data_IF_817495326705
#
_entry.id   IF_817495326705
#
_cell.length_a   1.000
_cell.length_b   1.000
_cell.length_c   1.000
_cell.angle_alpha   90.00
_cell.angle_beta   90.00
_cell.angle_gamma   90.00
#
_symmetry.space_group_name_H-M   'P 1'
#
loop_
_entity.id
_entity.type
_entity.pdbx_description
1 polymer ?
#
# COMPACT_ATOMS: atom_id res chain seq x y z
N UNK A 1 -11.28 5.68 -15.49
CA UNK A 1 -12.48 4.70 -14.21
C UNK A 1 -10.87 3.30 -13.65
N UNK A 2 -11.39 2.81 -12.42
CA UNK A 2 -10.84 1.87 -12.09
C UNK A 2 -11.71 0.67 -12.85
N UNK A 3 -10.45 -0.79 -13.43
CA UNK A 3 -11.36 -1.46 -14.18
C UNK A 3 -10.22 -2.78 -13.50
N UNK A 4 -10.45 -3.28 -12.52
CA UNK A 4 -9.91 -4.32 -11.96
C UNK A 4 -10.33 -5.60 -12.72
N UNK A 5 -9.39 -6.22 -13.23
CA UNK A 5 -9.51 -7.94 -13.11
C UNK A 5 -10.17 -8.61 -12.31
N UNK A 6 -10.87 -9.91 -13.61
CA UNK A 6 -11.58 -10.34 -12.38
C UNK A 6 -10.24 -11.57 -11.55
N UNK A 7 -11.08 -11.78 -10.12
CA UNK A 7 -10.50 -13.17 -9.45
C UNK A 7 -10.85 -14.39 -9.96
N UNK A 8 -9.96 -15.32 -9.36
CA UNK A 8 -10.59 -16.76 -9.20
C UNK A 8 -11.73 -16.82 -9.28
N UNK A 9 -12.79 -16.15 -8.57
CA UNK A 9 -14.45 -16.25 -7.88
C UNK A 9 -15.25 -15.63 -9.49
N UNK A 10 -14.21 -14.99 -10.67
CA UNK A 10 -15.24 -14.41 -11.64
C UNK A 10 -15.97 -13.47 -11.24
N UNK A 11 -15.55 -12.26 -10.21
CA UNK A 11 -16.05 -11.23 -9.98
C UNK A 11 -14.88 -10.08 -9.67
N UNK A 12 -15.25 -9.36 -10.43
CA UNK A 12 -14.05 -7.93 -9.89
C UNK A 12 -14.77 -7.60 -8.79
N UNK A 13 -13.33 -6.45 -8.13
CA UNK A 13 -13.82 -5.47 -6.96
C UNK A 13 -14.18 -4.75 -7.22
N UNK A 14 -15.23 -3.67 -6.46
CA UNK A 14 -15.62 -2.85 -7.25
C UNK A 14 -15.92 -1.78 -6.15
N UNK A 15 -15.44 -0.32 -6.30
CA UNK A 15 -15.74 0.20 -5.70
C UNK A 15 -17.01 1.21 -5.80
N UNK A 16 -17.77 2.20 -5.20
CA UNK A 16 -18.79 2.98 -5.10
C UNK A 16 -18.42 4.44 -5.00
N UNK A 17 -18.32 5.16 -5.67
CA UNK A 17 -17.67 6.88 -5.16
C UNK A 17 -17.52 7.21 -4.40
N UNK A 18 -17.98 7.22 -3.42
CA UNK A 18 -18.10 7.27 -1.89
C UNK A 18 -17.26 6.21 -1.20
N UNK A 19 -16.68 5.21 -1.61
CA UNK A 19 -15.78 4.22 -1.25
C UNK A 19 -14.08 5.17 -1.88
N UNK A 20 -14.35 5.54 -3.12
CA UNK A 20 -12.98 6.30 -3.81
C UNK A 20 -13.05 8.10 -3.53
N UNK A 21 -14.14 8.48 -2.28
CA UNK A 21 -14.02 9.88 -2.08
C UNK A 21 -13.87 9.93 -0.37
N UNK A 22 -14.39 9.07 0.46
CA UNK A 22 -14.58 9.15 1.77
C UNK A 22 -13.23 8.50 2.48
N UNK A 23 -13.14 7.40 2.26
CA UNK A 23 -11.79 6.36 2.44
C UNK A 23 -10.58 7.16 2.12
N UNK A 24 -9.65 7.02 3.26
CA UNK A 24 -8.14 7.84 3.02
C UNK A 24 -7.77 6.18 2.41
N UNK A 25 -6.31 6.91 1.45
CA UNK A 25 -5.51 5.95 1.16
C UNK A 25 -4.18 5.54 2.41
N UNK A 26 -3.58 4.03 2.16
CA UNK A 26 -2.80 3.97 3.24
C UNK A 26 -1.73 4.96 3.23
N UNK A 27 -1.41 5.66 2.17
CA UNK A 27 -0.44 6.73 2.56
C UNK A 27 -0.69 8.16 3.40
N UNK A 28 -2.29 8.21 3.08
CA UNK A 28 -3.15 9.32 4.00
C UNK A 28 -3.11 8.94 5.44
N UNK A 29 -3.45 7.47 5.58
CA UNK A 29 -3.27 7.12 7.15
C UNK A 29 -2.11 7.18 7.38
N UNK A 30 -0.82 6.78 6.73
CA UNK A 30 0.29 6.83 7.11
C UNK A 30 1.13 8.23 7.63
N UNK A 31 0.41 9.25 6.56
CA UNK A 31 0.99 10.60 7.11
C UNK A 31 0.35 11.15 8.21
N UNK A 32 -1.03 10.84 8.34
CA UNK A 32 -1.82 11.55 9.63
C UNK A 32 -1.40 10.68 10.94
N UNK A 33 -1.27 9.32 10.80
CA UNK A 33 -0.34 8.24 12.18
C UNK A 33 1.05 9.65 12.45
N UNK A 34 1.72 9.40 11.85
CA UNK A 34 3.10 10.58 12.05
C UNK A 34 3.11 11.94 12.22
N UNK A 35 1.96 12.36 11.75
CA UNK A 35 1.83 13.43 12.37
C UNK A 35 1.27 13.83 13.68
N UNK A 36 0.47 12.87 14.09
CA UNK A 36 0.04 12.99 15.89
C UNK A 36 0.80 12.09 16.31
N UNK A 37 1.77 10.98 15.91
CA UNK A 37 2.89 10.38 16.77
C UNK A 37 4.39 11.25 17.35
N UNK A 38 4.54 12.12 16.51
CA UNK A 38 5.40 12.77 16.16
C UNK A 38 5.10 14.06 17.21
N UNK A 39 4.18 14.76 17.28
CA UNK A 39 3.59 15.36 18.34
C UNK A 39 3.97 15.09 19.97
N UNK A 40 4.39 14.22 20.03
CA UNK A 40 4.20 13.67 21.64
C UNK A 40 5.85 13.78 22.37
N UNK A 41 6.25 14.32 21.46
CA UNK A 41 7.62 14.53 21.90
C UNK A 41 8.47 13.78 22.49
N UNK A 42 8.12 12.55 22.54
CA UNK A 42 8.60 10.82 23.30
C UNK A 42 8.89 9.83 21.55
N UNK A 43 9.62 9.18 21.54
CA UNK A 43 10.27 8.54 20.63
C UNK A 43 8.68 7.19 20.46
N UNK A 44 8.43 7.06 18.61
CA UNK A 44 7.28 6.66 19.11
C UNK A 44 7.20 4.53 18.11
N UNK A 45 6.31 3.91 18.34
CA UNK A 45 6.44 2.96 17.12
C UNK A 45 4.83 2.83 16.43
N UNK A 46 5.20 2.54 15.61
CA UNK A 46 4.09 2.67 14.10
C UNK A 46 4.21 1.47 13.38
N UNK A 47 2.94 0.69 13.19
CA UNK A 47 2.75 -0.31 12.44
C UNK A 47 2.07 0.21 11.51
N UNK A 48 2.06 -0.65 10.26
CA UNK A 48 2.22 -0.08 8.77
C UNK A 48 1.25 -1.17 8.18
N UNK A 49 0.09 -1.38 7.20
CA UNK A 49 0.03 -2.69 6.73
C UNK A 49 -1.40 -2.92 5.74
N UNK A 50 0.23 -2.82 4.64
CA UNK A 50 -0.75 -3.19 2.90
C UNK A 50 -1.45 -4.72 2.93
N UNK A 51 -2.51 -5.00 3.93
CA UNK A 51 -2.98 -6.28 4.00
C UNK A 51 -4.16 -6.75 3.09
N UNK A 52 -4.54 -5.48 2.11
CA UNK A 52 -5.03 -6.75 1.05
C UNK A 52 -3.86 -7.08 -0.14
N UNK A 53 -2.83 -7.61 0.11
CA UNK A 53 -1.88 -8.41 -0.72
C UNK A 53 -2.40 -9.60 -0.41
N UNK A 54 -2.54 -10.23 1.18
CA UNK A 54 -3.76 -10.99 1.66
C UNK A 54 -4.67 -11.53 0.37
N UNK A 55 -5.44 -10.78 0.47
CA UNK A 55 -6.63 -11.13 0.32
C UNK A 55 -6.80 -11.73 -1.32
N UNK A 56 -5.86 -10.26 -2.36
CA UNK A 56 -5.61 -10.60 -3.35
C UNK A 56 -5.12 -11.72 -3.95
N UNK A 57 -4.19 -12.18 -2.97
CA UNK A 57 -3.56 -13.31 -3.69
C UNK A 57 -4.17 -14.68 -3.14
N UNK A 58 -5.09 -14.64 -2.32
CA UNK A 58 -6.41 -15.45 -2.23
C UNK A 58 -7.32 -15.70 -3.27
N UNK A 59 -7.60 -14.94 -3.75
CA UNK A 59 -8.46 -14.73 -5.17
C UNK A 59 -7.23 -14.63 -6.27
N UNK A 60 -6.30 -15.07 -6.12
CA UNK A 60 -5.67 -15.00 -7.27
C UNK A 60 -5.70 -14.07 -8.30
N UNK A 61 -5.68 -12.96 -7.87
CA UNK A 61 -5.80 -11.85 -8.52
C UNK A 61 -4.54 -10.77 -9.03
N UNK A 62 -3.82 -10.76 -9.48
CA UNK A 62 -2.44 -10.67 -9.58
C UNK A 62 -2.43 -9.09 -9.49
N UNK A 63 -3.41 -8.41 -10.29
CA UNK A 63 -3.71 -6.71 -10.52
C UNK A 63 -3.56 -6.65 -9.25
N UNK A 64 -4.63 -6.77 -8.30
CA UNK A 64 -5.04 -6.45 -7.03
C UNK A 64 -4.06 -6.79 -5.98
N UNK A 65 -3.41 -8.00 -6.58
CA UNK A 65 -2.41 -8.28 -5.78
C UNK A 65 -1.06 -6.60 -5.74
N UNK A 66 -0.56 -6.87 -7.27
CA UNK A 66 0.40 -5.77 -7.90
C UNK A 66 0.20 -4.31 -7.27
N UNK A 67 -1.70 -3.97 -7.61
CA UNK A 67 -2.15 -2.67 -6.99
C UNK A 67 -1.41 -2.62 -4.98
N UNK A 68 -1.82 -3.64 -4.18
CA UNK A 68 -2.18 -3.46 -3.19
C UNK A 68 -0.54 -3.44 -2.69
N UNK A 69 0.87 -4.00 -3.21
CA UNK A 69 1.99 -4.26 -3.09
C UNK A 69 2.64 -2.28 -3.21
N UNK A 70 1.82 -2.04 -4.63
CA UNK A 70 1.87 -0.57 -4.71
C UNK A 70 1.68 0.35 -3.80
N UNK A 71 0.47 0.56 -2.78
CA UNK A 71 -0.25 1.00 -1.69
C UNK A 71 0.54 0.93 -0.85
N UNK A 72 1.26 -0.22 -0.23
CA UNK A 72 2.28 -0.25 0.55
C UNK A 72 3.53 0.55 0.38
N UNK A 73 3.85 0.11 -0.81
CA UNK A 73 5.50 1.01 -1.59
C UNK A 73 5.35 2.92 -1.62
N UNK A 74 3.77 3.00 -1.98
CA UNK A 74 3.41 4.57 -1.39
C UNK A 74 3.54 5.27 -0.09
N UNK A 75 3.15 4.22 0.59
CA UNK A 75 2.83 4.44 2.64
C UNK A 75 3.98 4.63 2.76
N UNK A 76 5.60 3.68 2.47
CA UNK A 76 6.72 3.80 2.91
C UNK A 76 7.33 4.70 2.47
N UNK A 77 7.16 5.00 0.99
CA UNK A 77 7.38 6.70 0.51
C UNK A 77 7.17 7.67 1.26
N UNK A 78 5.51 7.85 2.01
CA UNK A 78 5.51 8.95 3.57
C UNK A 78 6.38 8.84 4.71
N UNK A 79 7.02 7.65 4.83
CA UNK A 79 7.34 7.57 6.34
C UNK A 79 9.14 7.67 5.58
N UNK A 80 9.84 7.42 4.83
CA UNK A 80 10.81 7.89 4.39
C UNK A 80 10.88 9.58 4.05
N UNK A 81 10.29 10.09 3.48
CA UNK A 81 9.73 11.22 3.39
C UNK A 81 9.86 12.01 4.53
N UNK A 82 9.33 11.28 5.65
CA UNK A 82 8.84 12.24 6.46
C UNK A 82 10.11 11.94 7.80
N UNK A 83 11.32 10.86 7.44
CA UNK A 83 12.26 10.80 8.11
C UNK A 83 13.26 11.42 7.74
N UNK A 84 13.41 11.61 6.47
CA UNK A 84 14.35 12.52 5.56
C UNK A 84 13.85 14.46 5.70
N UNK A 85 12.87 14.63 5.78
CA UNK A 85 12.20 15.73 6.12
C UNK A 85 12.91 16.31 7.65
N UNK A 86 12.77 15.28 8.29
CA UNK A 86 13.20 15.51 9.73
C UNK A 86 14.97 15.16 10.54
N UNK A 87 15.27 14.78 9.26
CA UNK A 87 16.84 14.51 9.07
C UNK A 87 17.48 13.34 10.55
N UNK A 88 16.17 12.59 10.85
CA UNK A 88 16.20 11.35 11.98
C UNK A 88 16.26 10.18 11.42
N UNK A 89 17.03 9.59 10.58
CA UNK A 89 17.34 8.27 10.24
C UNK A 89 18.17 7.58 11.35
N UNK A 90 19.46 8.11 11.83
CA UNK A 90 20.26 7.67 12.96
C UNK A 90 19.39 7.23 13.92
N UNK A 91 18.33 7.89 14.18
CA UNK A 91 17.25 7.79 15.48
C UNK A 91 16.33 6.76 15.27
N UNK A 92 15.71 6.52 13.82
CA UNK A 92 14.79 5.66 13.23
C UNK A 92 14.91 4.68 12.81
N UNK A 93 14.36 3.35 13.08
CA UNK A 93 14.55 2.18 12.73
C UNK A 93 13.04 1.56 11.98
N UNK A 94 13.17 1.31 10.30
CA UNK A 94 12.03 1.01 9.94
C UNK A 94 12.64 -0.14 9.00
N UNK A 95 11.70 -1.51 9.25
CA UNK A 95 11.66 -2.64 8.97
C UNK A 95 10.60 -3.02 7.99
N UNK A 96 10.70 -3.74 6.80
CA UNK A 96 9.79 -4.40 5.65
C UNK A 96 9.59 -5.52 5.65
N UNK A 97 8.72 -5.94 6.13
CA UNK A 97 8.40 -7.11 6.25
C UNK A 97 7.00 -8.02 5.59
N UNK A 98 7.43 -9.22 5.06
CA UNK A 98 5.95 -9.68 5.02
C UNK A 98 5.66 -11.21 6.20
N UNK A 99 4.82 -10.97 6.72
CA UNK A 99 4.24 -12.32 7.81
C UNK A 99 4.19 -13.36 7.48
N UNK A 100 3.81 -13.82 6.02
CA UNK A 100 3.49 -14.84 5.26
C UNK A 100 3.88 -14.93 3.62
N UNK A 101 3.91 -15.90 3.06
CA UNK A 101 3.97 -15.63 1.37
C UNK A 101 2.28 -16.34 1.31
N UNK A 102 2.14 -16.57 -0.11
CA UNK A 102 1.13 -17.20 -0.77
C UNK A 102 2.18 -18.06 -2.30
N UNK A 103 1.63 -18.62 -2.68
CA UNK A 103 1.99 -19.55 -3.75
C UNK A 103 2.06 -18.87 -5.23
N UNK A 104 2.12 -18.09 -5.35
CA UNK A 104 2.59 -16.79 -6.27
C UNK A 104 3.73 -17.17 -7.27
N UNK A 105 3.46 -17.91 -8.45
CA UNK A 105 4.24 -18.80 -9.27
C UNK A 105 4.68 -17.83 -10.35
N UNK A 106 5.59 -16.71 -10.66
CA UNK A 106 5.34 -16.20 -12.38
C UNK A 106 6.62 -16.74 -13.56
N UNK A 107 5.26 -17.62 -13.89
CA UNK A 107 6.32 -18.65 -15.34
C UNK A 107 6.45 -17.62 -16.37
N UNK A 108 5.86 -16.64 -17.02
CA UNK A 108 5.99 -15.70 -17.82
C UNK A 108 6.18 -14.31 -17.32
N UNK A 109 7.32 -13.90 -17.46
CA UNK A 109 7.77 -12.29 -16.43
C UNK A 109 7.71 -11.34 -17.55
N UNK A 110 8.04 -11.98 -19.15
CA UNK A 110 8.00 -11.16 -19.71
C UNK A 110 6.30 -10.57 -20.40
N UNK A 111 5.40 -11.85 -20.15
CA UNK A 111 4.32 -10.98 -19.94
C UNK A 111 3.41 -9.86 -19.51
N UNK A 112 3.99 -9.74 -17.94
CA UNK A 112 4.07 -8.67 -17.03
C UNK A 112 4.97 -7.50 -17.35
N UNK A 113 5.83 -7.34 -17.78
CA UNK A 113 6.49 -6.86 -17.97
C UNK A 113 6.25 -5.96 -19.76
N UNK A 114 5.29 -6.58 -20.17
CA UNK A 114 4.74 -6.19 -21.88
C UNK A 114 3.53 -5.30 -21.01
N UNK A 115 2.72 -5.79 -20.20
CA UNK A 115 1.77 -5.37 -19.82
C UNK A 115 2.35 -4.09 -19.00
N UNK A 116 3.31 -4.13 -18.43
CA UNK A 116 3.96 -2.44 -17.62
C UNK A 116 3.78 -1.78 -18.62
N UNK A 117 4.57 -2.40 -19.90
CA UNK A 117 5.07 -1.17 -20.62
C UNK A 117 4.35 -0.76 -21.59
N UNK A 118 2.73 -1.31 -22.08
CA UNK A 118 1.67 -1.06 -22.79
C UNK A 118 1.07 0.09 -21.62
N UNK A 119 1.03 -0.20 -20.31
CA UNK A 119 0.37 0.58 -19.42
C UNK A 119 1.04 2.04 -19.66
N UNK A 120 2.24 2.14 -19.70
CA UNK A 120 3.21 3.37 -19.40
C UNK A 120 3.24 3.88 -20.85
N UNK A 121 3.17 2.96 -21.82
CA UNK A 121 2.77 4.06 -23.07
C UNK A 121 1.49 4.51 -23.71
N UNK A 122 0.49 3.66 -23.14
CA UNK A 122 -0.89 4.50 -22.89
C UNK A 122 -0.57 5.61 -21.97
N UNK A 123 -0.21 5.90 -21.21
CA UNK A 123 -0.04 6.86 -20.33
C UNK A 123 0.43 7.92 -20.09
N UNK A 124 0.72 8.22 -21.83
CA UNK A 124 1.72 9.53 -21.79
C UNK A 124 0.37 10.42 -22.16
N UNK A 125 -0.39 11.37 -20.60
CA UNK A 125 -0.63 12.27 -20.77
C UNK A 125 -2.27 12.29 -19.12
N UNK A 126 -1.77 10.59 -18.90
CA UNK A 126 -2.78 10.21 -17.69
C UNK A 126 -2.15 9.64 -16.52
N UNK A 127 -2.05 10.32 -15.76
CA UNK A 127 -2.00 9.10 -14.34
C UNK A 127 -2.93 8.30 -13.95
N UNK A 128 -3.09 7.25 -14.43
CA UNK A 128 -4.27 6.33 -13.79
C UNK A 128 -3.65 6.36 -12.27
N UNK A 129 -4.57 6.70 -11.26
CA UNK A 129 -4.57 6.07 -10.09
C UNK A 129 -4.70 4.87 -10.04
N UNK A 130 -4.31 3.80 -9.57
CA UNK A 130 -4.22 2.30 -9.13
C UNK A 130 -5.13 2.37 -7.66
N UNK A 131 -6.29 2.41 -7.83
CA UNK A 131 -6.78 2.18 -6.88
C UNK A 131 -6.68 1.16 -5.82
N UNK A 132 -5.67 1.41 -4.76
CA UNK A 132 -5.71 0.69 -3.66
C UNK A 132 -6.71 0.85 -2.46
N UNK A 133 -7.06 -0.68 -2.38
CA UNK A 133 -7.88 -1.08 -1.16
C UNK A 133 -7.24 0.10 0.00
N UNK A 134 -8.52 0.49 0.78
CA UNK A 134 -8.93 1.77 1.26
C UNK A 134 -9.06 1.56 2.80
N UNK A 135 -8.57 0.04 3.02
CA UNK A 135 -8.76 -0.45 4.53
C UNK A 135 -7.77 -0.38 4.73
N UNK A 136 -6.74 0.49 5.43
CA UNK A 136 -5.82 0.04 6.11
C UNK A 136 -6.18 -0.18 7.57
N UNK A 137 -5.11 -1.15 8.44
CA UNK A 137 -5.48 -0.57 9.37
C UNK A 137 -4.16 -0.29 10.39
N UNK A 138 -4.45 0.93 10.83
CA UNK A 138 -3.02 1.71 11.91
C UNK A 138 -3.26 0.81 13.22
N UNK A 139 -2.48 0.04 13.90
CA UNK A 139 -2.35 -0.03 15.19
C UNK A 139 -1.20 0.83 15.88
N UNK A 140 -1.52 1.01 17.46
CA UNK A 140 -0.59 2.09 17.88
C UNK A 140 -0.60 1.15 19.18
N UNK A 141 0.79 0.89 19.70
CA UNK A 141 0.93 0.67 21.25
C UNK A 141 1.67 1.89 21.91
N UNK A 142 1.13 1.97 23.27
CA UNK A 142 1.46 2.74 24.52
C UNK A 142 2.63 1.96 24.77
N UNK A 143 4.00 2.70 24.78
CA UNK A 143 4.95 2.16 25.88
C UNK A 143 5.30 3.37 26.92
N UNK A 144 4.09 2.57 27.84
CA UNK A 144 4.24 2.84 28.87
C UNK A 144 5.45 2.00 29.88
N UNK A 145 6.63 2.93 29.73
CA UNK A 145 7.75 2.71 30.76
C UNK A 145 7.59 2.51 32.19
N UNK A 146 8.33 1.29 32.76
CA UNK A 146 8.48 1.20 33.76
C UNK A 146 9.01 2.45 34.92
#
# INVERSE_FOLDING_TARGET
GFDPTLGAGGTAETYTPADLQENPTLAELTRAGLAVLERRGEGFWLLIEAGDVDWANHDNNLDNSVGAVLSGDAAFREVAAWAESRGCWEQTVVIVTADHGHLLEITRPEAIAAAGARARGGAAGRERPLPVGRAARLSTSRGDRP
#
